data_IF_365096019322
#
_entry.id   IF_365096019322
#
_cell.length_a   1.000
_cell.length_b   1.000
_cell.length_c   1.000
_cell.angle_alpha   90.00
_cell.angle_beta   90.00
_cell.angle_gamma   90.00
#
_symmetry.space_group_name_H-M   'P 1'
#
loop_
_entity.id
_entity.type
_entity.pdbx_description
1 polymer ?
#
# COMPACT_ATOMS: atom_id res chain seq x y z
N UNK A 1 22.31 -10.03 -1.61
CA UNK A 1 22.76 -9.15 -3.41
C UNK A 1 23.37 -8.56 -3.02
N UNK A 2 24.57 -8.40 -3.54
CA UNK A 2 25.63 -7.67 -3.22
C UNK A 2 25.03 -6.65 -5.05
N UNK A 3 25.26 -5.54 -5.10
CA UNK A 3 24.79 -4.32 -6.31
C UNK A 3 25.59 -5.41 -7.33
N UNK A 4 26.78 -5.53 -7.91
CA UNK A 4 27.63 -6.64 -8.96
C UNK A 4 26.59 -7.61 -8.85
N UNK A 5 26.20 -8.80 -8.44
CA UNK A 5 25.15 -9.70 -8.61
C UNK A 5 23.65 -8.55 -9.26
N UNK A 6 23.49 -7.55 -8.61
CA UNK A 6 22.07 -7.18 -9.29
C UNK A 6 22.34 -6.86 -10.76
N UNK A 7 23.22 -6.15 -11.03
CA UNK A 7 23.76 -5.77 -12.03
C UNK A 7 24.62 -6.57 -13.34
N UNK A 8 24.47 -6.94 -12.58
CA UNK A 8 24.69 -8.84 -13.50
C UNK A 8 23.75 -9.42 -14.21
N UNK A 9 22.56 -9.52 -13.01
CA UNK A 9 21.70 -10.56 -13.34
C UNK A 9 20.75 -9.22 -14.28
N UNK A 10 20.79 -8.18 -14.32
CA UNK A 10 20.11 -6.96 -15.18
C UNK A 10 20.60 -6.86 -16.55
N UNK A 11 21.67 -7.61 -16.99
CA UNK A 11 22.93 -7.15 -17.85
C UNK A 11 23.19 -5.74 -18.07
N UNK A 12 23.58 -4.80 -16.74
CA UNK A 12 24.02 -3.48 -17.09
C UNK A 12 25.24 -3.89 -16.39
N UNK A 13 26.22 -2.48 -17.02
CA UNK A 13 27.10 -2.05 -16.24
C UNK A 13 27.22 -1.60 -14.79
N UNK A 14 28.13 -1.56 -13.70
CA UNK A 14 28.22 -1.06 -12.47
C UNK A 14 27.74 0.93 -12.50
N UNK A 15 28.69 1.27 -13.87
CA UNK A 15 28.46 2.62 -14.03
C UNK A 15 26.40 2.99 -14.25
N UNK A 16 26.19 2.19 -15.16
CA UNK A 16 24.73 2.62 -15.15
C UNK A 16 23.99 2.05 -14.19
N UNK A 17 24.44 1.35 -13.04
CA UNK A 17 23.60 1.43 -12.03
C UNK A 17 23.61 2.96 -11.14
N UNK A 18 24.78 3.74 -10.70
CA UNK A 18 25.04 4.47 -10.29
C UNK A 18 24.49 6.19 -11.17
N UNK A 19 24.15 5.90 -12.18
CA UNK A 19 23.25 6.95 -13.01
C UNK A 19 22.18 6.82 -12.72
N UNK A 20 21.60 5.75 -12.28
CA UNK A 20 20.30 5.98 -11.88
C UNK A 20 19.54 6.11 -10.36
N UNK A 21 20.96 5.23 -9.46
CA UNK A 21 20.70 4.86 -8.38
C UNK A 21 21.91 5.32 -7.34
N UNK A 22 21.25 6.19 -6.57
CA UNK A 22 22.63 6.37 -5.56
C UNK A 22 23.22 5.36 -4.56
N UNK A 23 22.14 4.52 -3.96
CA UNK A 23 22.12 3.59 -3.04
C UNK A 23 21.50 2.47 -3.52
N UNK A 24 21.41 1.21 -2.84
CA UNK A 24 20.81 -0.34 -2.78
C UNK A 24 19.26 0.51 -2.51
N UNK A 25 18.99 0.73 -1.40
CA UNK A 25 18.12 1.40 -0.88
C UNK A 25 17.51 2.05 -1.92
N UNK A 26 17.95 3.16 -2.95
CA UNK A 26 16.64 3.89 -3.46
C UNK A 26 16.39 3.09 -4.97
N UNK A 27 17.00 1.76 -5.05
CA UNK A 27 16.54 0.72 -6.07
C UNK A 27 15.62 -0.03 -5.36
N UNK A 28 15.77 -0.21 -4.18
CA UNK A 28 15.09 -0.84 -3.40
C UNK A 28 13.27 -0.59 -3.58
N UNK A 29 13.25 0.83 -2.94
CA UNK A 29 12.00 1.51 -3.29
C UNK A 29 11.43 1.68 -4.19
N UNK A 30 12.05 2.26 -5.28
CA UNK A 30 11.65 2.08 -6.66
C UNK A 30 11.02 0.82 -6.75
N UNK A 31 11.88 -0.42 -6.56
CA UNK A 31 11.52 -1.52 -7.07
C UNK A 31 10.17 -2.18 -6.50
N UNK A 32 10.04 -1.47 -5.36
CA UNK A 32 8.96 -1.60 -4.20
C UNK A 32 7.59 -1.00 -4.31
N UNK A 33 8.14 0.30 -5.12
CA UNK A 33 6.85 1.24 -5.76
C UNK A 33 6.23 0.94 -7.00
N UNK A 34 6.63 0.13 -7.88
CA UNK A 34 6.37 -0.38 -8.79
C UNK A 34 5.80 -1.56 -8.76
N UNK A 35 5.91 -2.66 -8.00
CA UNK A 35 5.25 -3.84 -7.22
C UNK A 35 4.05 -3.58 -6.57
N UNK A 36 4.30 -2.19 -5.90
CA UNK A 36 2.78 -1.88 -5.06
C UNK A 36 1.97 -0.79 -6.55
N UNK A 37 2.46 -0.14 -7.67
CA UNK A 37 1.51 0.41 -8.92
C UNK A 37 1.32 -1.05 -9.46
N UNK A 38 1.75 -2.35 -9.46
CA UNK A 38 1.11 -3.43 -10.24
C UNK A 38 -0.30 -4.02 -9.04
N UNK A 39 0.24 -3.76 -8.31
CA UNK A 39 -1.04 -4.09 -7.27
C UNK A 39 -1.94 -2.92 -7.50
N UNK A 40 -1.61 -1.92 -7.25
CA UNK A 40 -3.12 -1.01 -7.61
C UNK A 40 -3.41 -1.28 -8.70
N UNK A 41 -2.94 -1.24 -10.05
CA UNK A 41 -3.69 -1.16 -11.41
C UNK A 41 -4.51 -2.70 -11.32
N UNK A 42 -4.29 -3.97 -10.89
CA UNK A 42 -5.24 -5.00 -10.04
C UNK A 42 -6.75 -4.33 -9.30
N UNK A 43 -5.58 -3.88 -8.34
CA UNK A 43 -7.32 -3.19 -7.48
C UNK A 43 -8.25 -2.14 -8.21
N UNK A 44 -8.07 -1.73 -8.91
CA UNK A 44 -8.39 -0.32 -9.96
C UNK A 44 -9.05 -1.49 -10.73
N UNK A 45 -8.97 -2.56 -11.36
CA UNK A 45 -9.86 -3.13 -12.36
C UNK A 45 -10.82 -3.74 -11.48
N UNK A 46 -11.28 -3.81 -9.99
CA UNK A 46 -12.19 -4.43 -9.51
C UNK A 46 -12.97 -3.48 -8.81
N UNK A 47 -12.70 -2.44 -9.25
CA UNK A 47 -13.72 -0.76 -8.93
C UNK A 47 -13.59 0.31 -10.40
N UNK A 48 -13.17 -0.11 -11.32
CA UNK A 48 -13.43 0.40 -12.66
C UNK A 48 -15.18 0.49 -12.94
N UNK A 49 -16.10 -0.26 -12.19
CA UNK A 49 -17.33 -0.60 -12.61
C UNK A 49 -18.17 0.53 -11.32
N UNK A 50 -17.64 0.82 -10.40
CA UNK A 50 -18.04 1.61 -9.19
C UNK A 50 -18.38 3.44 -9.34
N UNK A 51 -19.43 3.71 -9.69
CA UNK A 51 -19.50 5.19 -10.39
C UNK A 51 -19.41 5.98 -8.81
N UNK A 52 -19.34 5.68 -7.53
CA UNK A 52 -19.51 6.33 -6.54
C UNK A 52 -17.93 6.85 -5.94
N UNK A 53 -17.12 7.74 -6.32
CA UNK A 53 -15.51 7.59 -5.86
C UNK A 53 -15.67 7.51 -4.81
N UNK A 54 -16.29 7.75 -3.50
CA UNK A 54 -16.21 6.86 -2.34
C UNK A 54 -16.30 5.76 -1.53
N UNK A 55 -16.87 5.26 -2.56
CA UNK A 55 -17.08 3.59 -2.46
C UNK A 55 -15.82 2.74 -3.27
N UNK A 56 -15.67 3.63 -4.33
CA UNK A 56 -14.34 3.00 -5.06
C UNK A 56 -13.02 3.13 -3.88
N UNK A 57 -12.77 3.96 -3.34
CA UNK A 57 -12.06 4.22 -2.06
C UNK A 57 -12.21 3.08 -1.28
N UNK A 58 -13.41 3.32 -0.64
CA UNK A 58 -13.46 2.10 0.85
C UNK A 58 -13.23 1.09 0.02
N UNK A 59 -13.72 0.59 -1.13
CA UNK A 59 -13.41 -0.42 -1.38
C UNK A 59 -11.94 -1.22 -1.72
N UNK A 60 -10.92 -0.17 -2.30
CA UNK A 60 -9.35 -0.33 -2.57
C UNK A 60 -8.63 0.02 -0.86
N UNK A 61 -9.46 0.55 0.21
CA UNK A 61 -8.40 0.48 1.03
C UNK A 61 -8.95 -0.81 1.96
N UNK A 62 -10.23 -0.98 1.48
CA UNK A 62 -10.61 -2.35 2.32
C UNK A 62 -9.69 -3.42 1.63
N UNK A 63 -9.70 -3.58 0.60
CA UNK A 63 -9.19 -4.98 -0.65
C UNK A 63 -7.51 -4.90 0.23
N UNK A 64 -6.99 -3.63 0.17
CA UNK A 64 -5.53 -3.23 0.56
C UNK A 64 -5.29 -3.93 1.63
N UNK A 65 -5.64 -3.56 2.89
CA UNK A 65 -5.72 -3.94 4.04
C UNK A 65 -5.89 -5.43 4.00
N UNK A 66 -6.86 -5.86 3.59
CA UNK A 66 -6.68 -7.52 3.77
C UNK A 66 -5.33 -8.13 3.14
N UNK A 67 -5.35 -7.86 1.89
CA UNK A 67 -4.28 -8.19 1.24
C UNK A 67 -2.70 -8.15 1.85
N UNK A 68 -2.41 -7.66 2.91
CA UNK A 68 -1.61 -7.64 3.67
C UNK A 68 -1.36 -8.74 4.70
N UNK A 69 -2.25 -9.40 5.23
CA UNK A 69 -2.67 -10.43 5.98
C UNK A 69 -2.44 -11.92 4.97
N UNK A 70 -2.26 -11.88 3.53
CA UNK A 70 -2.18 -12.77 3.08
C UNK A 70 -0.92 -13.13 2.56
N UNK A 71 -0.27 -11.85 2.66
CA UNK A 71 1.01 -11.21 2.10
C UNK A 71 2.20 -10.86 3.48
N UNK A 72 2.05 -11.26 4.59
CA UNK A 72 2.72 -11.23 5.56
C UNK A 72 4.71 -10.32 5.58
N UNK A 73 5.18 -10.94 4.14
CA UNK A 73 6.67 -10.64 3.89
C UNK A 73 6.19 -9.21 3.07
N UNK A 74 5.60 -8.98 2.32
CA UNK A 74 5.31 -7.93 1.50
C UNK A 74 4.51 -6.54 2.26
N UNK A 75 3.60 -7.41 3.40
CA UNK A 75 3.12 -6.24 4.71
C UNK A 75 4.18 -5.16 5.25
N UNK A 76 5.22 -6.48 5.67
CA UNK A 76 6.25 -6.07 6.21
C UNK A 76 7.04 -5.39 5.67
N UNK A 77 7.52 -5.32 4.21
CA UNK A 77 8.09 -4.34 3.13
C UNK A 77 7.57 -2.81 3.41
N UNK A 78 6.41 -2.89 3.14
CA UNK A 78 6.10 -1.51 3.01
C UNK A 78 5.99 -0.61 4.32
N UNK A 79 5.77 -1.69 5.65
CA UNK A 79 5.47 -1.29 7.24
C UNK A 79 7.46 -0.42 6.83
N UNK A 80 8.05 -1.25 6.85
CA UNK A 80 9.72 -0.46 6.60
C UNK A 80 9.91 0.49 6.05
N UNK A 81 8.81 0.99 5.08
CA UNK A 81 9.17 2.34 4.16
C UNK A 81 7.91 3.10 3.94
N UNK A 82 7.12 2.80 4.89
CA UNK A 82 6.03 3.63 4.86
C UNK A 82 5.83 4.79 4.54
N UNK A 83 7.17 6.10 5.58
CA UNK A 83 7.04 7.50 5.52
C UNK A 83 7.82 7.94 4.10
N UNK A 84 8.17 7.23 3.30
CA UNK A 84 8.84 7.18 2.10
C UNK A 84 7.53 6.97 0.74
N UNK A 85 6.72 6.06 0.83
CA UNK A 85 5.39 5.47 0.33
C UNK A 85 4.38 6.70 0.78
N UNK A 86 4.09 6.74 1.95
CA UNK A 86 2.62 7.46 1.95
C UNK A 86 2.09 8.78 1.24
N UNK A 87 3.55 9.58 0.62
CA UNK A 87 3.01 10.78 0.19
C UNK A 87 4.27 10.68 -1.57
N UNK A 88 4.30 8.93 -1.90
CA UNK A 88 4.99 9.29 -3.49
C UNK A 88 3.86 9.08 -3.92
N UNK A 89 4.84 9.46 -5.45
CA UNK A 89 4.31 9.58 -6.77
C UNK A 89 3.97 8.65 -6.98
N UNK A 90 4.42 7.19 -7.10
CA UNK A 90 4.04 5.69 -7.41
C UNK A 90 3.23 4.92 -6.14
N UNK A 91 2.99 3.77 -6.73
CA UNK A 91 2.73 2.80 -5.43
C UNK A 91 0.93 3.33 -5.74
N UNK A 92 0.76 2.81 -4.16
CA UNK A 92 -0.79 3.11 -4.06
C UNK A 92 -1.45 4.51 -3.42
N UNK A 93 -0.44 5.40 -3.63
CA UNK A 93 -0.69 6.66 -3.21
C UNK A 93 -1.67 7.89 -4.17
N UNK A 94 -0.82 7.87 -5.57
CA UNK A 94 -1.63 8.40 -6.67
C UNK A 94 -2.90 7.77 -6.73
N UNK A 95 -3.37 6.62 -6.53
CA UNK A 95 -4.88 6.06 -6.71
C UNK A 95 -5.38 6.37 -5.89
N UNK A 96 -5.05 6.58 -4.32
CA UNK A 96 -5.83 7.01 -2.99
C UNK A 96 -6.17 8.26 -3.35
N UNK A 97 -4.62 9.33 -3.70
CA UNK A 97 -5.03 10.56 -3.79
C UNK A 97 -6.33 10.67 -5.42
N UNK A 98 -6.47 10.18 -6.61
CA UNK A 98 -7.30 10.24 -7.52
C UNK A 98 -8.21 10.10 -6.88
N UNK A 99 -9.13 9.22 -5.72
CA UNK A 99 -9.92 8.71 -5.45
C UNK A 99 -10.63 10.14 -4.57
N UNK A 100 -9.85 10.39 -3.75
CA UNK A 100 -10.08 11.27 -2.88
C UNK A 100 -10.40 12.47 -3.62
N UNK A 101 -9.78 13.03 -4.39
CA UNK A 101 -9.76 14.25 -5.46
C UNK A 101 -11.38 13.94 -5.63
N UNK A 102 -11.52 12.61 -6.51
CA UNK A 102 -12.87 12.96 -7.04
C UNK A 102 -13.93 12.55 -6.38
N UNK A 103 -13.83 11.95 -5.04
CA UNK A 103 -14.84 12.25 -4.20
C UNK A 103 -14.95 13.51 -3.28
N UNK A 104 -14.25 14.61 -3.33
CA UNK A 104 -14.26 15.84 -2.63
C UNK A 104 -15.18 16.63 -3.88
N UNK A 105 -14.63 16.28 -5.16
CA UNK A 105 -15.19 17.02 -5.89
C UNK A 105 -16.51 16.52 -6.38
N UNK A 106 -17.04 15.35 -5.98
CA UNK A 106 -18.64 15.11 -6.26
C UNK A 106 -19.11 15.43 -5.23
N UNK A 107 -18.41 16.01 -3.76
CA UNK A 107 -19.20 16.43 -2.79
C UNK A 107 -19.27 15.42 -1.92
N UNK A 108 -18.83 13.97 -1.77
CA UNK A 108 -19.17 13.21 -1.23
C UNK A 108 -17.86 12.71 0.01
N UNK A 109 -16.85 13.50 0.03
CA UNK A 109 -15.91 13.92 1.11
C UNK A 109 -16.05 15.51 1.47
N UNK A 110 -15.70 15.66 2.63
CA UNK A 110 -15.63 17.08 3.07
C UNK A 110 -14.88 18.02 3.55
N UNK A 111 -13.04 17.16 3.66
CA UNK A 111 -12.55 17.57 3.95
C UNK A 111 -11.84 18.43 2.46
N UNK A 112 -11.24 19.19 2.64
CA UNK A 112 -10.60 20.60 1.73
C UNK A 112 -9.99 20.00 1.09
N UNK A 113 -8.56 19.24 1.75
CA UNK A 113 -7.58 19.26 1.51
C UNK A 113 -6.82 17.97 0.60
N UNK A 114 -6.81 17.54 -0.42
CA UNK A 114 -6.89 16.16 -0.77
C UNK A 114 -5.39 15.17 0.13
N UNK A 115 -4.64 16.08 -0.35
CA UNK A 115 -2.92 15.64 0.07
C UNK A 115 -3.20 15.39 1.64
N UNK A 116 -3.74 16.67 2.39
CA UNK A 116 -3.96 15.82 4.08
C UNK A 116 -5.03 14.60 4.10
N UNK A 117 -6.26 14.24 3.41
CA UNK A 117 -6.71 13.03 3.55
C UNK A 117 -5.92 11.78 2.82
N UNK A 118 -5.06 11.98 2.01
CA UNK A 118 -4.21 11.16 1.67
C UNK A 118 -3.32 10.59 3.25
N UNK A 119 -2.75 11.80 3.65
CA UNK A 119 -1.81 11.55 4.86
C UNK A 119 -2.54 10.91 5.65
N UNK A 120 -3.53 11.13 5.87
CA UNK A 120 -4.61 10.98 7.24
C UNK A 120 -4.71 9.16 6.68
N UNK A 121 -4.95 8.72 5.16
CA UNK A 121 -5.69 7.86 4.88
C UNK A 121 -3.91 6.45 4.93
N UNK A 122 -3.31 7.37 4.67
CA UNK A 122 -1.62 6.34 4.99
C UNK A 122 -1.10 6.31 5.97
N UNK A 123 -1.40 6.66 7.20
CA UNK A 123 -1.46 7.12 8.30
C UNK A 123 -2.25 6.00 9.31
N UNK A 124 -3.35 6.02 8.91
CA UNK A 124 -4.25 5.06 9.60
C UNK A 124 -3.71 3.38 8.59
N UNK A 125 -3.45 3.65 7.89
CA UNK A 125 -3.33 2.16 6.80
C UNK A 125 -1.89 1.59 7.42
N UNK A 126 -0.76 2.53 7.89
CA UNK A 126 0.16 2.00 8.07
C UNK A 126 -0.29 1.54 9.61
N UNK A 127 -0.76 2.20 10.37
CA UNK A 127 -1.08 1.81 11.40
C UNK A 127 -2.33 0.73 12.00
N UNK A 128 -2.96 0.27 10.99
CA UNK A 128 -3.57 -0.97 10.63
C UNK A 128 -2.93 -2.04 9.96
N UNK A 129 -2.10 -2.10 9.59
CA UNK A 129 -1.12 -2.94 8.64
C UNK A 129 0.22 -3.51 10.22
N UNK A 130 0.83 -2.53 10.95
CA UNK A 130 1.43 -2.45 12.17
C UNK A 130 0.28 -3.68 13.34
N UNK A 131 -1.18 -2.69 13.61
CA UNK A 131 -1.87 -4.13 14.16
C UNK A 131 -2.04 -5.23 14.02
N UNK A 132 -2.01 -5.69 12.61
CA UNK A 132 -2.84 -7.07 12.22
C UNK A 132 -1.61 -7.56 12.32
N UNK A 133 -0.05 -7.43 11.73
CA UNK A 133 1.37 -7.33 12.23
C UNK A 133 0.90 -8.46 14.03
N UNK A 134 1.73 -7.50 14.65
CA UNK A 134 1.90 -7.57 15.70
C UNK A 134 0.33 -8.40 16.78
N UNK A 135 -0.58 -8.49 16.34
CA UNK A 135 -2.03 -9.13 16.81
C UNK A 135 -2.62 -10.36 15.96
N UNK A 136 -1.57 -11.07 15.17
CA UNK A 136 -2.10 -12.26 14.54
C UNK A 136 -3.56 -12.71 14.77
N UNK A 137 -3.89 -12.84 15.72
CA UNK A 137 -5.15 -13.74 16.84
C UNK A 137 -6.49 -12.65 16.33
N UNK A 138 -6.53 -11.15 16.06
CA UNK A 138 -7.46 -10.63 15.25
C UNK A 138 -8.11 -11.18 13.64
N UNK A 139 -9.42 -10.82 13.92
CA UNK A 139 -10.48 -10.61 13.09
C UNK A 139 -9.79 -9.53 12.06
N UNK A 140 -9.15 -10.35 10.66
CA UNK A 140 -8.50 -9.19 10.06
C UNK A 140 -10.01 -8.16 8.91
N UNK A 141 -10.63 -9.46 8.49
CA UNK A 141 -11.70 -8.05 7.99
C UNK A 141 -12.69 -7.16 9.04
N UNK A 142 -13.42 -7.82 9.95
CA UNK A 142 -13.65 -6.53 10.72
C UNK A 142 -12.47 -5.71 10.99
N UNK A 143 -11.35 -5.87 11.27
CA UNK A 143 -10.86 -5.28 11.75
C UNK A 143 -10.35 -4.01 10.64
N UNK A 144 -10.30 -4.28 9.64
CA UNK A 144 -9.89 -3.37 7.74
C UNK A 144 -11.48 -2.61 8.03
N UNK A 145 -12.29 -3.46 7.93
CA UNK A 145 -13.81 -2.49 8.08
C UNK A 145 -13.59 -1.41 8.82
N UNK A 146 -13.70 -1.76 10.45
CA UNK A 146 -13.58 -0.79 11.43
C UNK A 146 -12.89 0.25 11.28
N UNK A 147 -11.75 0.42 10.41
CA UNK A 147 -10.95 1.32 10.35
C UNK A 147 -11.46 2.01 9.24
N UNK A 148 -12.05 1.28 7.97
CA UNK A 148 -12.10 2.11 7.07
C UNK A 148 -13.29 2.80 7.10
N UNK A 149 -14.16 2.17 8.19
CA UNK A 149 -15.50 3.18 8.52
C UNK A 149 -14.67 4.91 9.48
N UNK A 150 -14.00 4.14 10.31
CA UNK A 150 -13.48 5.80 11.07
C UNK A 150 -12.98 6.75 10.26
N UNK A 151 -11.97 6.12 8.77
CA UNK A 151 -11.26 7.02 7.63
C UNK A 151 -12.39 7.28 7.17
N UNK A 152 -13.30 7.06 6.37
CA UNK A 152 -14.48 7.74 6.06
C UNK A 152 -15.27 8.83 6.65
N UNK A 153 -15.69 8.64 7.92
CA UNK A 153 -16.61 9.61 9.10
C UNK A 153 -14.69 10.74 9.34
N UNK A 154 -13.75 10.48 9.07
CA UNK A 154 -12.50 11.66 8.99
C UNK A 154 -12.59 12.67 7.79
N UNK A 155 -13.11 11.44 6.28
CA UNK A 155 -12.26 12.31 5.31
C UNK A 155 -14.20 13.20 4.68
N UNK A 156 -15.39 13.10 5.96
CA UNK A 156 -16.47 13.71 5.99
C UNK A 156 -17.65 12.99 6.01
N UNK A 157 -17.49 11.85 5.59
CA UNK A 157 -18.85 11.09 5.81
C UNK A 157 -19.61 10.76 6.94
N UNK A 158 -21.46 10.80 6.96
CA UNK A 158 -21.66 10.75 7.98
C UNK A 158 -21.34 8.97 8.76
N UNK A 159 -21.60 8.71 9.99
CA UNK A 159 -21.54 6.95 10.22
C UNK A 159 -22.57 6.42 9.57
N UNK A 160 -23.47 6.61 9.21
CA UNK A 160 -25.03 5.68 8.56
C UNK A 160 -23.48 5.36 7.18
N UNK A 161 -23.59 6.33 6.49
CA UNK A 161 -23.27 6.51 5.04
C UNK A 161 -21.82 5.62 4.89
N UNK A 162 -20.73 6.01 5.77
CA UNK A 162 -19.83 4.98 5.93
C UNK A 162 -19.85 3.86 6.49
N UNK A 163 -20.89 3.33 7.10
CA UNK A 163 -20.98 1.83 7.86
C UNK A 163 -21.75 1.35 6.28
N UNK A 164 -22.38 1.90 5.44
CA UNK A 164 -23.34 1.51 4.48
C UNK A 164 -22.75 0.77 3.40
N UNK A 165 -21.18 1.99 3.57
CA UNK A 165 -20.39 1.44 2.55
C UNK A 165 -19.25 0.12 2.25
N UNK A 166 -19.04 0.38 3.90
CA UNK A 166 -18.01 -0.99 4.43
C UNK A 166 -18.52 -2.08 4.81
N UNK A 167 -20.04 -2.42 4.63
CA UNK A 167 -20.91 -3.55 4.70
C UNK A 167 -21.00 -4.19 3.19
N UNK A 168 -20.87 -2.85 2.28
CA UNK A 168 -20.96 -3.93 0.50
C UNK A 168 -19.99 -4.90 0.69
N UNK A 169 -20.69 -5.90 -0.02
CA UNK A 169 -19.79 -7.28 -0.72
C UNK A 169 -18.36 -6.26 -0.99
N UNK A 170 -17.31 -7.79 -1.16
CA UNK A 170 -15.91 -6.93 -1.75
C UNK A 170 -15.83 -8.09 -2.83
N UNK A 171 -15.17 -7.91 -4.01
CA UNK A 171 -14.66 -8.64 -4.80
C UNK A 171 -13.75 -9.97 -4.20
N UNK A 172 -13.68 -10.87 -4.80
CA UNK A 172 -13.36 -12.29 -4.23
C UNK A 172 -11.81 -12.06 -4.62
N UNK A 173 -10.63 -11.95 -3.67
CA UNK A 173 -9.30 -11.48 -3.37
C UNK A 173 -8.28 -12.74 -3.62
N UNK A 174 -9.45 -13.73 -3.37
CA UNK A 174 -8.46 -14.78 -3.15
C UNK A 174 -7.15 -15.12 -4.28
N UNK A 175 -7.86 -15.09 -4.69
CA UNK A 175 -6.40 -15.50 -6.28
C UNK A 175 -5.34 -14.45 -6.22
N UNK A 176 -5.28 -13.37 -5.85
CA UNK A 176 -4.11 -13.06 -5.45
C UNK A 176 -3.43 -12.93 -3.97
N UNK A 177 -3.87 -14.28 -3.54
CA UNK A 177 -3.04 -14.59 -2.60
C UNK A 177 -1.63 -15.57 -3.05
N UNK A 178 -2.25 -16.11 -4.38
CA UNK A 178 -0.80 -16.98 -4.90
C UNK A 178 0.06 -15.87 -6.60
N UNK A 179 -0.85 -15.10 -7.19
CA UNK A 179 -0.26 -14.27 -7.87
C UNK A 179 0.86 -13.05 -7.70
N UNK A 180 2.38 -13.94 -8.22
CA UNK A 180 3.80 -13.51 -8.34
C UNK A 180 3.45 -11.79 -9.24
N UNK A 181 3.36 -10.88 -8.30
CA UNK A 181 3.96 -9.53 -8.54
C UNK A 181 5.17 -9.68 -7.88
N UNK A 182 6.20 -9.78 -8.43
CA UNK A 182 7.86 -9.69 -8.04
C UNK A 182 7.94 -8.67 -7.37
N UNK A 183 7.27 -8.84 -6.21
CA UNK A 183 7.92 -7.62 -4.85
C UNK A 183 9.33 -8.24 -4.66
N UNK A 184 10.29 -7.34 -4.27
CA UNK A 184 11.63 -6.88 -4.06
C UNK A 184 11.66 -7.51 -2.44
N UNK A 185 12.72 -8.37 -2.30
CA UNK A 185 13.03 -9.35 -1.09
C UNK A 185 13.64 -8.05 -0.54
N UNK A 186 13.39 -8.29 1.22
CA UNK A 186 14.08 -7.76 2.22
C UNK A 186 15.39 -7.98 1.91
N UNK A 187 16.85 -7.65 1.99
CA UNK A 187 17.67 -8.15 2.41
C UNK A 187 17.89 -7.80 3.70
N UNK A 188 18.27 -9.01 4.13
CA UNK A 188 18.31 -9.35 5.76
C UNK A 188 20.38 -8.34 5.63
N UNK A 189 20.28 -7.39 5.99
CA UNK A 189 21.80 -6.98 6.69
C UNK A 189 22.37 -8.12 7.38
N UNK A 190 23.23 -8.59 6.89
CA UNK A 190 24.45 -9.48 7.30
C UNK A 190 25.14 -8.42 8.69
N UNK A 191 24.98 -8.62 9.50
CA UNK A 191 25.53 -8.17 10.73
C UNK A 191 27.41 -8.35 10.52
N UNK A 192 28.01 -7.83 10.50
CA UNK A 192 29.09 -7.87 10.17
C UNK A 192 29.63 -8.67 11.19
N UNK A 193 30.31 -10.16 10.83
CA UNK A 193 31.33 -10.62 11.41
C UNK A 193 32.18 -10.19 12.41
N UNK A 194 31.98 -9.91 13.81
CA UNK A 194 32.96 -9.62 14.90
C UNK A 194 33.80 -10.96 14.44
N UNK A 195 34.86 -10.86 13.64
CA UNK A 195 35.95 -12.03 13.57
C UNK A 195 36.88 -11.40 15.08
N UNK A 196 37.03 -12.47 15.80
CA UNK A 196 37.75 -12.82 17.13
C UNK A 196 39.31 -12.16 17.12
N UNK A 197 39.28 -11.90 18.52
CA UNK A 197 40.70 -12.30 19.24
C UNK A 197 39.87 -13.02 20.34
#
# INVERSE_FOLDING_TARGET
MPILEITQAADVGMGSFYNHFATKEELFEAALADALDDLGALLDGFTDSISDPAEAFAVNYRLSGRLFRYRPREAALLLAHGDSLIMSHRGLSPRALRDITAAIDHGRFTIADPELGLAIAGGMFVGLATLLRERPERDTEATVDAVTERLLRTLGLTAKQARTLCQKPLPDISPLRESPAEWPTLMTAEKPHQQSD
#
